data_IF_251668723072
#
_entry.id   IF_251668723072
#
_cell.length_a   1.000
_cell.length_b   1.000
_cell.length_c   1.000
_cell.angle_alpha   90.00
_cell.angle_beta   90.00
_cell.angle_gamma   90.00
#
_symmetry.space_group_name_H-M   'P 1'
#
loop_
_entity.id
_entity.type
_entity.pdbx_description
1 polymer ?
#
# COMPACT_ATOMS: atom_id res chain seq x y z
N UNK A 1 6.10 -8.77 24.44
CA UNK A 1 6.96 -9.43 23.26
C UNK A 1 6.60 -9.34 22.40
N UNK A 2 6.05 -8.27 21.56
CA UNK A 2 5.10 -7.68 20.39
C UNK A 2 6.13 -7.83 19.22
N UNK A 3 5.08 -8.61 18.03
CA UNK A 3 5.04 -8.46 16.50
C UNK A 3 6.49 -8.15 15.68
N UNK A 4 7.44 -7.89 16.64
CA UNK A 4 8.70 -7.42 16.11
C UNK A 4 9.40 -9.01 14.68
N UNK A 5 8.20 -9.61 14.61
CA UNK A 5 8.91 -10.63 13.45
C UNK A 5 8.36 -10.53 12.08
N UNK A 6 6.82 -9.92 12.02
CA UNK A 6 6.10 -9.85 10.96
C UNK A 6 6.71 -8.49 10.55
N UNK A 7 7.78 -7.61 11.38
CA UNK A 7 8.11 -6.55 10.64
C UNK A 7 9.18 -6.77 9.69
N UNK A 8 10.07 -8.02 10.02
CA UNK A 8 11.41 -8.33 8.98
C UNK A 8 10.53 -8.93 7.31
N UNK A 9 9.44 -9.65 8.01
CA UNK A 9 9.04 -9.86 6.18
C UNK A 9 8.75 -8.78 5.81
N UNK A 10 7.74 -7.93 6.33
CA UNK A 10 7.20 -6.67 5.49
C UNK A 10 8.44 -5.97 5.18
N UNK A 11 9.50 -6.00 5.46
CA UNK A 11 10.83 -4.74 4.61
C UNK A 11 11.01 -5.94 3.29
N UNK A 12 11.13 -7.31 3.41
CA UNK A 12 11.38 -7.89 2.11
C UNK A 12 10.25 -7.86 1.01
N UNK A 13 8.82 -7.64 1.34
CA UNK A 13 7.77 -7.94 0.84
C UNK A 13 7.08 -6.30 0.59
N UNK A 14 7.79 -5.40 1.03
CA UNK A 14 7.56 -3.64 0.48
C UNK A 14 8.09 -3.18 -0.95
N UNK A 15 8.93 -4.45 -1.54
CA UNK A 15 9.08 -4.23 -3.13
C UNK A 15 9.07 -5.20 -3.93
N UNK A 16 7.51 -5.69 -4.20
CA UNK A 16 7.19 -6.67 -5.36
C UNK A 16 5.98 -6.13 -6.14
N UNK A 17 5.56 -5.27 -6.78
CA UNK A 17 4.88 -5.57 -8.07
C UNK A 17 4.67 -7.20 -8.70
N UNK A 18 4.07 -8.18 -8.55
CA UNK A 18 3.95 -9.22 -9.33
C UNK A 18 4.38 -9.40 -10.72
N UNK A 19 4.93 -8.40 -11.22
CA UNK A 19 5.53 -8.55 -12.39
C UNK A 19 7.27 -7.74 -12.91
N UNK A 20 7.61 -7.97 -11.56
CA UNK A 20 9.05 -8.14 -11.69
C UNK A 20 10.15 -8.91 -11.28
N UNK A 21 11.21 -9.80 -11.76
CA UNK A 21 11.80 -10.49 -11.34
C UNK A 21 12.51 -10.50 -10.00
N UNK A 22 13.00 -11.84 -9.90
CA UNK A 22 13.50 -12.10 -8.80
C UNK A 22 14.24 -11.09 -7.83
N UNK A 23 13.90 -11.26 -6.28
CA UNK A 23 14.14 -10.61 -5.34
C UNK A 23 15.62 -10.82 -5.25
N UNK A 24 16.93 -10.15 -5.50
CA UNK A 24 17.82 -9.90 -5.57
C UNK A 24 17.60 -9.97 -3.49
N UNK A 25 18.53 -10.66 -2.42
CA UNK A 25 18.30 -10.42 -1.52
C UNK A 25 18.95 -9.21 -0.49
N UNK A 26 17.96 -8.63 -0.20
CA UNK A 26 18.30 -7.18 0.66
C UNK A 26 18.07 -7.98 2.41
N UNK A 27 19.52 -7.80 3.12
CA UNK A 27 19.53 -8.19 3.86
C UNK A 27 18.72 -7.25 5.30
N UNK A 28 17.64 -7.67 5.95
CA UNK A 28 16.53 -7.12 6.83
C UNK A 28 17.49 -6.89 8.14
N UNK A 29 18.37 -6.29 8.21
CA UNK A 29 18.85 -5.64 9.55
C UNK A 29 19.39 -3.88 9.41
N UNK A 30 18.09 -2.88 9.37
CA UNK A 30 18.60 -1.40 10.11
C UNK A 30 17.28 -0.69 10.17
N UNK A 31 16.36 -1.18 10.68
CA UNK A 31 15.04 -0.53 10.90
C UNK A 31 14.84 -0.13 12.48
N UNK A 32 14.89 1.34 12.75
CA UNK A 32 14.69 1.67 14.10
C UNK A 32 16.03 1.81 15.00
N UNK A 33 16.78 3.14 14.73
CA UNK A 33 17.59 3.45 16.18
C UNK A 33 16.97 5.34 16.20
N UNK A 34 16.91 5.49 17.65
CA UNK A 34 16.04 6.56 18.72
C UNK A 34 15.53 7.67 17.78
N UNK A 35 14.78 8.37 18.64
CA UNK A 35 14.50 10.05 18.74
C UNK A 35 13.32 9.98 19.88
N UNK A 36 13.68 10.16 20.83
CA UNK A 36 12.39 10.64 22.03
C UNK A 36 12.04 12.20 22.11
N UNK A 37 11.18 12.47 22.36
CA UNK A 37 10.63 13.39 22.82
C UNK A 37 10.54 15.13 22.56
N UNK A 38 8.97 15.61 22.02
CA UNK A 38 8.81 16.60 22.97
C UNK A 38 7.99 17.41 22.75
N UNK A 39 6.83 17.17 23.73
CA UNK A 39 5.43 18.25 23.58
C UNK A 39 5.84 19.90 23.22
N UNK A 40 5.31 20.46 22.29
CA UNK A 40 4.96 21.72 22.42
C UNK A 40 3.65 22.23 21.55
N UNK A 41 3.17 23.12 21.65
CA UNK A 41 1.56 23.41 21.56
C UNK A 41 1.05 23.48 19.80
N UNK A 42 0.63 22.58 19.52
CA UNK A 42 1.16 21.56 18.21
C UNK A 42 0.11 23.12 17.32
N UNK A 43 1.11 23.55 16.52
CA UNK A 43 0.84 24.05 15.30
C UNK A 43 1.08 23.32 14.03
N UNK A 44 -0.51 22.47 13.66
CA UNK A 44 -0.74 21.56 13.15
C UNK A 44 0.01 21.65 11.81
N UNK A 45 1.71 20.91 11.55
CA UNK A 45 2.19 20.76 10.21
C UNK A 45 1.73 20.80 8.86
N UNK A 46 1.86 21.63 7.70
CA UNK A 46 1.14 21.99 6.77
C UNK A 46 0.76 20.78 6.10
N UNK A 47 1.99 19.80 5.92
CA UNK A 47 2.01 18.23 5.20
C UNK A 47 0.35 17.56 5.89
N UNK A 48 -0.01 17.76 7.54
CA UNK A 48 -0.60 16.84 7.92
C UNK A 48 -2.19 17.87 7.95
N UNK A 49 -2.13 18.98 7.56
CA UNK A 49 -3.58 20.17 7.37
C UNK A 49 -4.04 19.82 6.04
N UNK A 50 -5.31 19.26 6.31
CA UNK A 50 -6.32 19.64 5.35
C UNK A 50 -6.91 20.22 4.88
N UNK A 51 -7.13 21.17 5.33
CA UNK A 51 -7.67 22.54 4.91
C UNK A 51 -6.21 23.76 4.36
N UNK A 52 -5.23 23.91 4.97
CA UNK A 52 -4.24 23.92 3.91
C UNK A 52 -4.13 24.14 2.49
N UNK A 53 -4.53 22.35 2.36
CA UNK A 53 -4.47 21.94 0.73
C UNK A 53 -6.01 22.18 -0.19
N UNK A 54 -6.64 22.67 0.74
CA UNK A 54 -8.00 22.98 -0.04
C UNK A 54 -8.01 24.28 -0.31
N UNK A 55 -7.90 25.48 0.65
CA UNK A 55 -7.85 26.52 0.98
C UNK A 55 -7.18 27.39 -0.37
N UNK A 56 -5.97 26.64 -0.09
CA UNK A 56 -4.59 27.16 -0.95
C UNK A 56 -4.57 26.29 -2.37
N UNK A 57 -5.68 25.67 -2.57
CA UNK A 57 -5.60 24.82 -3.99
C UNK A 57 -4.64 25.23 -5.20
N UNK A 58 -5.34 26.16 -5.56
CA UNK A 58 -4.91 27.01 -6.77
C UNK A 58 -3.65 27.56 -6.92
N UNK A 59 -3.12 28.27 -5.49
CA UNK A 59 -1.92 28.96 -5.72
C UNK A 59 -0.99 27.54 -5.52
N UNK A 60 -1.16 26.34 -4.76
CA UNK A 60 -0.23 25.29 -4.39
C UNK A 60 0.02 24.82 -5.87
N UNK A 61 -1.09 24.38 -6.67
CA UNK A 61 -1.57 24.10 -8.01
C UNK A 61 -0.67 24.62 -8.86
N UNK A 62 -0.95 25.96 -8.87
CA UNK A 62 -0.26 26.55 -10.04
C UNK A 62 1.33 26.76 -9.86
N UNK A 63 2.27 27.20 -8.51
CA UNK A 63 3.05 27.01 -8.25
C UNK A 63 4.39 25.71 -8.23
N UNK A 64 3.58 24.15 -7.91
CA UNK A 64 3.98 23.43 -8.10
C UNK A 64 4.01 22.99 -9.91
N UNK A 65 2.79 23.37 -10.51
CA UNK A 65 3.18 23.32 -12.16
C UNK A 65 4.21 23.96 -12.56
N UNK A 66 4.34 25.12 -12.19
CA UNK A 66 5.54 26.17 -12.38
C UNK A 66 7.16 25.59 -12.31
N UNK A 67 7.16 25.30 -11.14
CA UNK A 67 8.34 24.37 -10.85
C UNK A 67 8.61 23.00 -11.61
N UNK A 68 7.18 22.17 -11.60
CA UNK A 68 7.09 21.26 -12.88
C UNK A 68 8.00 21.24 -14.41
N UNK A 69 7.35 22.19 -14.57
CA UNK A 69 7.76 22.90 -15.71
C UNK A 69 9.56 23.10 -15.89
N UNK A 70 9.69 23.94 -15.55
CA UNK A 70 11.04 24.09 -15.12
C UNK A 70 11.99 22.97 -14.91
N UNK A 71 11.73 22.12 -14.42
CA UNK A 71 12.23 20.31 -14.47
C UNK A 71 12.66 19.92 -15.28
N UNK A 72 11.18 19.96 -15.80
CA UNK A 72 11.03 18.96 -17.34
C UNK A 72 12.07 19.48 -18.43
N UNK A 73 11.48 20.91 -18.26
CA UNK A 73 12.48 21.48 -19.38
C UNK A 73 14.02 21.65 -19.54
N UNK A 74 14.33 21.72 -18.49
CA UNK A 74 16.28 21.55 -17.91
C UNK A 74 16.33 20.19 -18.35
N UNK A 75 15.72 18.54 -17.73
CA UNK A 75 16.19 17.86 -18.15
C UNK A 75 15.51 17.35 -19.36
N UNK A 76 14.68 17.78 -20.43
CA UNK A 76 14.54 17.64 -21.64
C UNK A 76 15.81 18.09 -22.41
N UNK A 77 16.13 19.18 -22.32
CA UNK A 77 17.47 20.04 -22.85
C UNK A 77 18.66 19.45 -22.63
N UNK A 78 18.88 19.03 -21.43
CA UNK A 78 20.00 17.91 -21.05
C UNK A 78 20.05 17.02 -22.10
N UNK A 79 19.00 16.35 -22.21
CA UNK A 79 18.66 15.06 -23.57
C UNK A 79 19.22 15.57 -24.52
N UNK A 80 18.61 16.76 -25.19
CA UNK A 80 18.93 17.08 -26.12
C UNK A 80 20.26 17.42 -26.65
N UNK A 81 21.07 18.00 -25.62
CA UNK A 81 22.50 18.33 -25.78
C UNK A 81 23.40 16.86 -25.43
N UNK A 82 22.89 16.05 -24.54
CA UNK A 82 24.31 15.07 -24.61
C UNK A 82 23.87 13.68 -25.39
N UNK A 83 22.44 13.39 -25.65
CA UNK A 83 21.95 12.13 -25.92
C UNK A 83 21.53 11.07 -24.69
N UNK A 84 22.18 11.62 -23.88
CA UNK A 84 21.93 10.79 -22.20
C UNK A 84 20.41 10.33 -21.76
N UNK A 85 19.80 9.05 -22.24
CA UNK A 85 18.69 9.14 -22.44
C UNK A 85 18.12 8.93 -20.96
N UNK A 86 18.80 8.93 -19.62
CA UNK A 86 18.58 8.88 -18.37
C UNK A 86 17.69 9.85 -18.34
N UNK A 87 18.08 11.35 -18.70
CA UNK A 87 17.61 12.34 -18.82
C UNK A 87 15.95 12.47 -19.23
N UNK A 88 15.89 12.06 -20.55
CA UNK A 88 14.64 11.76 -21.00
C UNK A 88 13.85 10.57 -20.13
N UNK A 89 14.81 9.87 -19.81
CA UNK A 89 13.65 9.08 -18.77
C UNK A 89 12.97 9.23 -17.80
N UNK A 90 13.84 10.57 -16.81
CA UNK A 90 13.45 11.59 -16.13
C UNK A 90 12.60 12.67 -16.17
N UNK A 91 12.68 13.34 -17.42
CA UNK A 91 11.59 13.88 -18.14
C UNK A 91 10.43 13.53 -18.26
N UNK A 92 10.37 11.83 -18.48
CA UNK A 92 9.01 11.54 -18.93
C UNK A 92 8.19 10.85 -17.24
N UNK A 93 8.71 10.58 -16.36
CA UNK A 93 8.90 10.37 -14.99
C UNK A 93 8.52 12.02 -13.82
N UNK A 94 8.80 12.71 -14.05
CA UNK A 94 8.73 13.65 -13.23
C UNK A 94 7.44 14.77 -13.62
N UNK A 95 6.89 14.07 -14.85
CA UNK A 95 5.84 14.46 -16.22
C UNK A 95 4.25 13.72 -15.70
N UNK A 96 4.83 12.65 -14.90
CA UNK A 96 3.41 11.88 -15.47
C UNK A 96 2.45 11.80 -14.52
N UNK A 97 2.43 12.44 -12.96
CA UNK A 97 1.24 12.48 -12.24
C UNK A 97 0.57 14.15 -12.87
N UNK A 98 1.26 15.13 -13.19
CA UNK A 98 0.39 15.92 -14.24
C UNK A 98 -0.52 15.49 -15.40
N UNK A 99 0.12 14.49 -16.21
CA UNK A 99 -0.54 13.69 -16.84
C UNK A 99 -1.46 13.45 -16.85
N UNK A 100 -1.38 12.30 -15.57
CA UNK A 100 -2.83 11.65 -14.78
C UNK A 100 -3.73 12.39 -14.56
N UNK A 101 -3.96 13.79 -13.92
CA UNK A 101 -4.55 14.49 -13.14
C UNK A 101 -5.00 15.24 -14.49
N UNK A 102 -4.83 15.85 -14.91
CA UNK A 102 -4.88 16.26 -16.28
C UNK A 102 -6.10 15.59 -17.16
N UNK A 103 -5.77 14.06 -16.87
CA UNK A 103 -6.94 13.40 -18.06
C UNK A 103 -7.87 13.15 -16.66
N UNK A 104 -7.88 13.38 -15.95
CA UNK A 104 -9.33 13.29 -14.87
C UNK A 104 -9.57 14.64 -14.90
N UNK A 105 -9.34 15.41 -15.18
CA UNK A 105 -10.04 16.94 -14.67
C UNK A 105 -10.80 17.26 -16.57
N UNK A 106 -9.83 16.70 -17.61
CA UNK A 106 -10.54 16.42 -18.79
C UNK A 106 -11.99 16.22 -18.82
N UNK A 107 -12.35 15.02 -18.37
CA UNK A 107 -13.52 14.65 -18.12
C UNK A 107 -14.46 14.80 -17.04
N UNK A 108 -14.16 15.14 -15.40
CA UNK A 108 -14.93 16.12 -14.54
C UNK A 108 -13.98 16.62 -13.74
N UNK A 109 -14.50 17.63 -12.67
CA UNK A 109 -13.94 18.06 -11.39
C UNK A 109 -13.05 17.22 -10.55
N UNK A 110 -12.20 17.43 -10.15
CA UNK A 110 -11.52 16.78 -9.03
C UNK A 110 -12.15 16.84 -7.54
N UNK A 111 -12.38 15.96 -7.19
CA UNK A 111 -12.86 15.75 -5.27
C UNK A 111 -11.60 15.95 -4.44
N UNK A 112 -12.71 16.74 -3.43
CA UNK A 112 -11.20 17.20 -2.37
C UNK A 112 -10.52 16.19 -2.18
N UNK A 113 -10.43 14.53 -2.13
CA UNK A 113 -9.05 14.15 -2.08
C UNK A 113 -8.47 13.95 -3.14
N UNK A 114 -8.91 14.23 -4.40
CA UNK A 114 -8.18 14.36 -5.69
C UNK A 114 -7.07 15.24 -5.70
N UNK A 115 -7.37 16.71 -5.06
CA UNK A 115 -7.12 17.34 -5.36
C UNK A 115 -5.44 17.43 -4.15
N UNK A 116 -5.77 17.00 -3.22
CA UNK A 116 -4.38 16.72 -2.14
C UNK A 116 -3.39 15.84 -2.75
N UNK A 117 -4.19 14.78 -3.45
CA UNK A 117 -2.94 13.83 -4.49
C UNK A 117 -2.20 14.62 -5.20
N UNK A 118 -3.19 15.26 -5.87
CA UNK A 118 -2.37 16.04 -7.04
C UNK A 118 -1.41 16.80 -6.80
N UNK A 119 -1.69 17.78 -5.54
CA UNK A 119 -0.97 18.66 -4.77
C UNK A 119 0.46 17.57 -4.74
N UNK A 120 0.27 16.86 -3.73
CA UNK A 120 1.46 15.79 -2.74
C UNK A 120 2.17 15.22 -3.55
N UNK A 121 1.57 14.64 -4.74
CA UNK A 121 2.34 13.76 -6.08
C UNK A 121 3.18 15.01 -6.93
N UNK A 122 2.74 15.57 -6.87
CA UNK A 122 3.56 16.63 -8.00
C UNK A 122 4.85 17.28 -7.25
N UNK A 123 4.31 17.43 -6.24
CA UNK A 123 5.54 18.16 -5.05
C UNK A 123 6.35 17.20 -4.65
N UNK A 124 6.31 15.96 -4.27
CA UNK A 124 7.19 14.93 -4.34
C UNK A 124 8.11 14.60 -5.71
N UNK A 125 7.62 14.36 -6.79
CA UNK A 125 8.15 14.23 -7.84
C UNK A 125 9.25 15.28 -8.08
N UNK A 126 8.77 16.92 -8.37
CA UNK A 126 9.54 17.74 -8.08
C UNK A 126 10.61 17.84 -7.06
N UNK A 127 10.27 17.94 -6.07
CA UNK A 127 11.44 17.39 -4.70
C UNK A 127 12.45 16.41 -5.58
N UNK A 128 12.14 15.38 -5.83
CA UNK A 128 13.08 14.18 -6.13
C UNK A 128 14.22 14.72 -7.19
N UNK A 129 13.18 14.86 -8.66
CA UNK A 129 13.73 15.64 -10.02
C UNK A 129 14.44 16.75 -10.30
N UNK A 130 14.22 17.43 -9.38
CA UNK A 130 15.40 18.83 -9.21
C UNK A 130 16.97 18.55 -8.77
N UNK A 131 17.08 17.43 -8.76
CA UNK A 131 18.36 16.83 -8.18
C UNK A 131 19.04 15.75 -8.55
N UNK A 132 17.74 14.58 -9.02
CA UNK A 132 17.94 12.86 -9.24
C UNK A 132 17.29 12.85 -10.26
N UNK A 133 18.36 11.59 -10.94
CA UNK A 133 17.81 11.39 -12.21
C UNK A 133 16.86 10.11 -11.78
N UNK A 134 15.85 9.60 -12.66
CA UNK A 134 15.10 8.53 -12.30
C UNK A 134 16.18 7.33 -11.63
N UNK A 135 15.76 6.52 -11.03
CA UNK A 135 15.98 5.36 -9.78
C UNK A 135 16.58 4.21 -11.73
N UNK A 136 17.75 3.84 -11.09
CA UNK A 136 18.04 2.54 -11.59
C UNK A 136 17.02 1.48 -11.95
N UNK A 137 16.28 0.69 -11.17
CA UNK A 137 15.63 -0.19 -10.63
C UNK A 137 14.24 0.27 -10.80
N UNK A 138 13.70 -0.70 -11.36
CA UNK A 138 11.91 -0.61 -12.22
C UNK A 138 11.17 0.24 -10.93
N UNK A 139 11.31 -0.17 -10.12
CA UNK A 139 10.80 0.53 -8.83
C UNK A 139 11.69 0.22 -7.56
N UNK A 140 11.29 1.13 -6.80
CA UNK A 140 11.55 1.74 -5.18
C UNK A 140 11.15 2.29 -4.45
N UNK A 141 10.94 2.52 -2.86
CA UNK A 141 9.75 2.73 -2.33
C UNK A 141 10.97 4.16 -1.32
N UNK A 142 10.41 5.07 -0.93
CA UNK A 142 11.18 6.16 -0.11
C UNK A 142 9.82 6.99 0.59
N UNK A 143 10.72 7.65 1.83
CA UNK A 143 9.71 8.36 2.57
C UNK A 143 10.90 9.79 1.94
N UNK A 144 9.74 10.83 1.76
CA UNK A 144 10.06 11.81 1.69
C UNK A 144 10.42 12.81 3.01
N UNK A 145 11.62 12.51 3.43
CA UNK A 145 12.41 13.61 4.74
C UNK A 145 13.88 12.94 5.79
N UNK A 146 13.74 13.62 6.97
CA UNK A 146 15.05 13.13 7.08
C UNK A 146 15.06 11.65 7.93
N UNK A 147 13.52 11.65 8.04
CA UNK A 147 13.60 9.90 8.92
C UNK A 147 13.66 8.37 7.66
N UNK A 148 14.36 8.64 6.29
CA UNK A 148 14.64 7.91 5.23
C UNK A 148 15.57 7.17 5.41
N UNK A 149 15.62 6.07 5.75
CA UNK A 149 17.00 5.13 5.55
C UNK A 149 17.99 5.19 4.40
N UNK A 150 16.98 4.71 3.58
CA UNK A 150 17.74 4.88 1.90
C UNK A 150 17.98 6.06 1.33
N UNK A 151 17.49 6.89 2.62
CA UNK A 151 18.16 8.40 1.52
C UNK A 151 18.11 8.97 2.74
N UNK A 152 19.17 9.07 3.74
CA UNK A 152 19.78 9.77 4.61
C UNK A 152 20.13 11.07 4.01
N UNK A 153 19.08 12.11 4.10
CA UNK A 153 19.48 13.63 3.60
C UNK A 153 18.69 13.68 2.38
N UNK A 154 17.74 13.50 2.53
CA UNK A 154 17.03 14.07 0.70
C UNK A 154 17.06 15.22 1.23
N UNK A 155 17.52 16.43 1.17
CA UNK A 155 17.65 17.84 2.19
C UNK A 155 16.06 18.91 1.47
N UNK A 156 15.02 18.22 1.50
CA UNK A 156 14.07 18.34 0.50
C UNK A 156 13.47 19.50 1.20
N UNK A 157 12.32 20.35 0.70
CA UNK A 157 11.28 20.89 0.90
C UNK A 157 9.99 20.58 0.88
N UNK A 158 9.97 19.74 0.73
CA UNK A 158 8.82 18.80 1.06
C UNK A 158 9.12 17.29 1.74
N UNK A 159 8.02 17.50 2.87
CA UNK A 159 8.04 16.29 3.72
C UNK A 159 6.47 15.79 3.70
N UNK A 160 7.08 14.39 3.82
CA UNK A 160 5.71 13.59 4.02
C UNK A 160 6.08 12.48 5.03
N UNK A 161 5.31 11.83 5.95
CA UNK A 161 5.44 10.85 6.74
C UNK A 161 4.93 9.44 5.67
N UNK A 162 4.40 9.65 4.63
CA UNK A 162 3.99 8.73 3.56
C UNK A 162 5.09 7.99 2.61
N UNK A 163 4.81 6.62 2.56
CA UNK A 163 5.50 6.04 1.56
C UNK A 163 5.60 6.60 0.23
N UNK A 164 6.09 6.70 -0.73
CA UNK A 164 5.84 6.59 -2.19
C UNK A 164 6.51 5.61 -3.37
N UNK A 165 6.00 5.21 -3.93
CA UNK A 165 6.41 4.01 -4.87
C UNK A 165 6.61 4.99 -5.91
N UNK A 166 8.16 4.61 -6.27
CA UNK A 166 8.84 4.56 -8.01
C UNK A 166 7.78 3.80 -8.79
N UNK A 167 7.51 4.32 -9.70
CA UNK A 167 7.57 3.01 -11.13
C UNK A 167 8.37 3.85 -12.18
N UNK A 168 9.34 2.88 -13.12
CA UNK A 168 9.55 3.53 -14.00
C UNK A 168 8.33 3.97 -14.94
N UNK A 169 8.94 4.89 -15.72
CA UNK A 169 8.03 5.54 -16.57
C UNK A 169 6.61 7.07 -16.15
N UNK A 170 6.41 6.50 -14.71
CA UNK A 170 5.30 6.89 -14.01
C UNK A 170 5.83 7.62 -12.53
N UNK A 171 7.04 7.84 -12.37
CA UNK A 171 7.63 8.52 -11.16
C UNK A 171 7.53 8.75 -9.65
N UNK A 172 7.01 9.26 -9.09
CA UNK A 172 7.09 9.14 -7.48
C UNK A 172 5.08 9.20 -7.46
N UNK A 173 4.66 8.35 -6.52
CA UNK A 173 3.61 7.52 -6.47
C UNK A 173 3.15 7.38 -4.98
N UNK A 174 1.89 7.65 -4.43
CA UNK A 174 1.38 7.42 -3.25
C UNK A 174 0.76 6.15 -3.30
N UNK A 175 1.25 5.21 -2.44
CA UNK A 175 0.77 4.08 -2.43
C UNK A 175 0.20 3.54 -1.46
N UNK A 176 -1.06 3.81 -0.61
CA UNK A 176 -2.00 3.11 0.35
C UNK A 176 -1.48 1.25 0.85
N UNK A 177 -0.82 0.44 -0.02
CA UNK A 177 -0.37 -0.76 0.26
C UNK A 177 1.15 -0.44 1.56
N UNK A 178 1.34 0.44 0.79
CA UNK A 178 3.00 0.40 1.45
C UNK A 178 2.42 1.51 2.60
N UNK A 179 2.07 2.44 3.10
CA UNK A 179 1.30 3.01 3.73
C UNK A 179 0.97 2.23 5.02
N UNK A 180 0.09 1.28 4.27
CA UNK A 180 -0.40 0.29 5.45
C UNK A 180 0.44 -0.37 6.22
N UNK A 181 1.67 -0.86 5.48
CA UNK A 181 2.65 -1.46 5.45
C UNK A 181 3.67 -0.94 6.94
N UNK A 182 4.08 0.37 6.25
CA UNK A 182 4.95 1.13 6.91
C UNK A 182 3.84 1.19 8.37
N UNK A 183 2.71 1.54 8.29
CA UNK A 183 2.04 1.77 9.55
C UNK A 183 2.26 0.77 10.44
N UNK A 184 1.81 -0.39 10.04
CA UNK A 184 1.81 -1.85 10.52
C UNK A 184 3.23 -2.24 11.64
N UNK A 185 4.10 -1.58 11.16
CA UNK A 185 5.71 -1.46 11.32
C UNK A 185 5.98 -0.49 12.48
N UNK A 186 5.41 0.65 12.45
CA UNK A 186 5.85 1.37 13.13
C UNK A 186 5.55 1.75 14.37
N UNK A 187 6.38 2.32 15.58
CA UNK A 187 6.09 2.49 16.64
C UNK A 187 4.32 3.28 16.58
N UNK A 188 4.46 3.88 18.37
CA UNK A 188 2.36 4.54 18.05
C UNK A 188 2.67 5.85 16.87
N UNK A 189 3.37 6.55 17.86
CA UNK A 189 3.94 8.15 17.65
C UNK A 189 3.94 7.81 15.65
N UNK A 190 4.78 7.69 15.02
CA UNK A 190 5.27 7.57 14.06
C UNK A 190 3.56 6.72 12.98
N UNK A 191 3.22 5.47 13.63
CA UNK A 191 1.92 5.10 13.27
C UNK A 191 0.50 5.70 13.09
N UNK A 192 0.39 7.03 14.32
CA UNK A 192 -0.35 7.81 14.06
C UNK A 192 -0.08 8.84 12.86
N UNK A 193 1.09 9.64 13.16
CA UNK A 193 1.53 10.69 11.81
C UNK A 193 0.73 10.14 10.64
N UNK A 194 1.54 8.77 10.64
CA UNK A 194 1.75 8.28 8.68
C UNK A 194 -0.12 8.07 8.62
N UNK A 195 -1.06 7.55 9.64
CA UNK A 195 -2.65 7.42 9.44
C UNK A 195 -3.33 9.23 9.44
N UNK A 196 -2.91 10.20 10.42
CA UNK A 196 -3.03 11.00 10.19
C UNK A 196 -2.73 12.07 8.72
N UNK A 197 -1.64 11.86 7.82
CA UNK A 197 -1.36 12.39 6.90
C UNK A 197 -2.26 11.17 5.80
N UNK A 198 -2.28 9.63 6.00
CA UNK A 198 -2.74 9.50 4.56
C UNK A 198 -4.34 9.76 5.06
N UNK A 199 -5.02 9.87 5.92
CA UNK A 199 -6.60 10.42 5.96
C UNK A 199 -7.33 11.07 5.38
N UNK A 200 -5.81 12.46 4.63
CA UNK A 200 -6.43 13.12 3.90
C UNK A 200 -6.62 13.23 2.71
N UNK A 201 -6.66 11.92 2.44
CA UNK A 201 -6.46 11.51 1.02
C UNK A 201 -7.77 10.49 0.60
N UNK A 202 -8.48 10.25 1.68
CA UNK A 202 -9.50 9.16 1.80
C UNK A 202 -10.96 9.61 1.00
N UNK A 203 -11.24 8.84 -0.31
CA UNK A 203 -12.20 8.92 -1.14
C UNK A 203 -13.38 8.28 0.01
N UNK A 204 -14.69 9.54 0.78
CA UNK A 204 -16.04 9.01 1.06
C UNK A 204 -16.99 8.76 -0.30
N UNK A 205 -17.51 7.98 -0.12
CA UNK A 205 -19.02 7.71 -1.24
C UNK A 205 -20.18 6.74 -0.53
N UNK A 206 -20.76 7.12 -1.61
CA UNK A 206 -22.27 6.47 -1.06
C UNK A 206 -22.73 5.48 -1.64
N UNK A 207 -23.25 4.19 -1.47
CA UNK A 207 -23.70 3.36 -2.32
C UNK A 207 -25.41 3.01 -1.14
N UNK A 208 -26.53 3.13 -1.88
CA UNK A 208 -27.37 2.44 -1.26
C UNK A 208 -28.24 2.87 -0.07
N UNK A 209 -27.82 4.33 0.14
CA UNK A 209 -27.74 5.10 1.48
C UNK A 209 -26.37 4.58 2.26
N UNK A 210 -25.32 3.44 2.44
CA UNK A 210 -24.33 3.72 2.66
C UNK A 210 -23.14 4.06 2.52
N UNK A 211 -22.46 4.83 3.49
CA UNK A 211 -21.43 5.12 3.14
C UNK A 211 -20.20 4.50 3.41
N UNK A 212 -19.42 4.87 2.42
CA UNK A 212 -17.88 3.92 2.86
C UNK A 212 -16.56 5.03 1.64
N UNK A 213 -15.57 4.14 2.59
CA UNK A 213 -14.31 5.05 1.90
C UNK A 213 -13.73 4.25 1.30
N UNK A 214 -13.14 4.79 0.20
CA UNK A 214 -11.71 3.93 -0.63
C UNK A 214 -10.54 4.78 -0.97
N UNK A 215 -9.48 4.26 -1.23
CA UNK A 215 -8.29 4.84 -1.41
C UNK A 215 -7.85 4.00 -3.12
N UNK A 216 -8.14 5.20 -3.63
CA UNK A 216 -8.35 5.17 -5.29
C UNK A 216 -6.60 5.21 -5.45
N UNK A 217 -5.84 4.37 -6.76
CA UNK A 217 -4.83 4.90 -6.73
C UNK A 217 -4.43 5.43 -8.06
N UNK A 218 -3.58 6.13 -8.45
CA UNK A 218 -3.41 7.33 -9.25
C UNK A 218 -1.99 7.51 -10.11
N UNK A 219 -1.72 6.14 -9.90
CA UNK A 219 -0.62 5.86 -11.43
C UNK A 219 -1.17 4.63 -11.98
N UNK A 220 -0.53 4.36 -13.27
CA UNK A 220 -1.48 3.35 -13.94
C UNK A 220 -0.83 1.82 -13.71
N UNK A 221 -1.46 0.63 -13.70
CA UNK A 221 -0.53 -0.72 -13.24
C UNK A 221 -1.46 -1.76 -14.70
N UNK A 222 -0.81 -2.09 -15.55
CA UNK A 222 -1.25 -3.10 -16.52
C UNK A 222 -1.95 -2.64 -17.08
N UNK A 223 -2.24 -1.63 -17.77
CA UNK A 223 -3.02 -0.48 -18.45
C UNK A 223 -4.32 -0.51 -17.94
N UNK A 224 -4.42 -0.47 -16.34
CA UNK A 224 -5.71 -0.17 -16.03
C UNK A 224 -6.34 1.28 -15.90
N UNK A 225 -5.30 2.34 -16.05
CA UNK A 225 -5.64 3.71 -15.79
C UNK A 225 -5.00 4.06 -14.32
N UNK A 226 -5.84 4.72 -14.00
CA UNK A 226 -5.59 5.61 -12.81
C UNK A 226 -7.23 5.33 -12.07
N UNK A 227 -7.55 5.45 -10.67
CA UNK A 227 -8.43 4.71 -9.82
C UNK A 227 -9.07 3.76 -9.55
N UNK A 228 -8.05 2.52 -9.72
CA UNK A 228 -7.79 1.25 -9.01
C UNK A 228 -8.29 1.29 -8.10
N UNK A 229 -8.31 0.10 -7.29
CA UNK A 229 -8.52 -0.20 -5.56
C UNK A 229 -8.00 -1.81 -5.28
N UNK A 230 -7.73 -1.45 -4.21
CA UNK A 230 -6.44 -2.54 -3.52
C UNK A 230 -6.99 -3.45 -1.96
N UNK A 231 -7.95 -4.78 -1.74
CA UNK A 231 -8.34 -5.09 -0.94
C UNK A 231 -7.73 -5.29 -0.01
N UNK A 232 -6.32 -5.32 0.21
CA UNK A 232 -4.79 -5.66 0.55
C UNK A 232 -5.03 -4.21 1.67
N UNK A 233 -4.87 -2.83 1.04
CA UNK A 233 -4.94 -1.73 1.57
C UNK A 233 -5.78 -1.47 2.28
N UNK A 234 -7.20 -1.54 1.48
CA UNK A 234 -8.57 -1.27 2.29
C UNK A 234 -8.97 -2.17 3.65
N UNK A 235 -8.42 -3.32 3.46
CA UNK A 235 -8.58 -3.94 5.01
C UNK A 235 -7.60 -4.39 6.11
N UNK A 236 -6.47 -4.14 5.27
CA UNK A 236 -5.62 -3.68 6.74
C UNK A 236 -5.42 -2.43 7.26
N UNK A 237 -5.75 -1.55 6.60
CA UNK A 237 -6.37 0.07 7.05
C UNK A 237 -7.51 0.28 7.56
N UNK A 238 -8.31 -0.15 7.04
CA UNK A 238 -9.46 -0.58 8.36
C UNK A 238 -9.03 -1.03 9.74
N UNK A 239 -8.47 -2.08 9.62
CA UNK A 239 -7.87 -2.30 11.28
C UNK A 239 -6.83 -1.66 11.72
N UNK A 240 -6.39 -0.63 11.09
CA UNK A 240 -5.29 0.45 11.64
C UNK A 240 -6.00 1.24 12.60
N UNK A 241 -6.77 2.36 11.15
CA UNK A 241 -7.74 3.10 11.63
C UNK A 241 -8.39 2.87 12.97
N UNK A 242 -9.13 1.76 13.18
CA UNK A 242 -9.62 0.81 14.27
C UNK A 242 -8.66 0.87 15.34
N UNK A 243 -7.36 0.65 14.95
CA UNK A 243 -6.60 0.69 16.32
C UNK A 243 -6.15 1.69 16.88
N UNK A 244 -5.95 3.32 16.00
CA UNK A 244 -5.64 4.62 16.20
C UNK A 244 -6.79 5.22 17.30
N UNK A 245 -7.81 4.44 16.90
CA UNK A 245 -9.23 5.01 17.42
C UNK A 245 -9.25 4.28 19.17
N UNK A 246 -8.65 3.06 18.94
CA UNK A 246 -8.29 2.42 20.29
C UNK A 246 -7.40 3.43 21.23
N UNK A 247 -6.27 3.87 20.90
CA UNK A 247 -4.96 4.53 21.26
C UNK A 247 -5.73 6.00 21.67
N UNK A 248 -6.20 6.81 20.66
CA UNK A 248 -6.36 7.82 20.93
C UNK A 248 -7.58 8.24 21.61
N UNK A 249 -8.91 7.49 21.41
CA UNK A 249 -10.27 8.04 21.14
C UNK A 249 -10.66 8.98 20.52
N UNK A 250 -9.98 8.99 19.11
CA UNK A 250 -10.80 9.88 17.96
C UNK A 250 -11.39 9.36 17.30
N UNK A 251 -13.08 10.00 17.08
CA UNK A 251 -14.10 9.47 16.34
C UNK A 251 -13.69 9.71 15.42
N UNK A 252 -12.72 10.85 14.52
CA UNK A 252 -12.50 10.26 13.08
C UNK A 252 -11.66 9.03 12.54
N UNK A 253 -11.16 8.28 13.53
CA UNK A 253 -10.73 7.22 13.25
C UNK A 253 -11.44 5.63 13.22
N UNK A 254 -12.71 6.12 13.66
CA UNK A 254 -13.63 4.92 13.79
C UNK A 254 -14.21 5.04 12.07
N UNK A 255 -14.93 6.48 12.25
CA UNK A 255 -15.65 6.92 11.37
C UNK A 255 -14.99 6.41 9.96
N UNK A 256 -13.46 6.74 9.78
CA UNK A 256 -12.80 6.07 8.62
C UNK A 256 -12.99 4.28 8.80
N UNK A 257 -12.26 3.60 9.32
CA UNK A 257 -12.32 2.44 9.73
C UNK A 257 -13.67 1.74 9.11
N UNK A 258 -14.69 2.37 9.76
CA UNK A 258 -16.53 1.67 9.61
C UNK A 258 -16.34 2.03 8.19
N UNK A 259 -16.30 2.81 7.61
CA UNK A 259 -16.18 3.39 6.28
C UNK A 259 -15.59 2.35 5.21
N UNK A 260 -14.74 2.38 5.74
CA UNK A 260 -13.59 1.28 4.99
C UNK A 260 -13.97 -0.32 5.00
N UNK A 261 -14.56 -0.80 6.40
CA UNK A 261 -15.24 -1.69 6.50
C UNK A 261 -16.50 -2.16 5.38
N UNK A 262 -17.13 -0.61 4.79
CA UNK A 262 -18.49 -0.94 4.27
C UNK A 262 -18.51 -1.20 2.54
N UNK A 263 -16.87 -0.98 2.26
CA UNK A 263 -16.45 -0.84 1.11
C UNK A 263 -16.25 -2.20 0.18
N UNK A 264 -16.25 -3.04 1.60
CA UNK A 264 -16.43 -4.49 1.05
C UNK A 264 -17.79 -5.03 0.32
N UNK A 265 -18.30 -4.37 0.53
CA UNK A 265 -20.31 -4.33 -0.01
C UNK A 265 -20.64 -3.59 -1.35
N UNK A 266 -19.87 -2.70 -1.22
CA UNK A 266 -19.82 -1.69 -2.39
C UNK A 266 -20.02 -1.89 -4.33
N UNK A 267 -20.46 -1.91 -4.65
CA UNK A 267 -20.31 -2.35 -6.19
C UNK A 267 -18.82 -1.84 -6.54
N UNK A 268 -18.33 -2.68 -8.02
CA UNK A 268 -17.43 -2.75 -8.19
C UNK A 268 -15.89 -2.45 -7.20
N UNK A 269 -16.55 -3.03 -5.97
CA UNK A 269 -15.36 -3.45 -4.75
C UNK A 269 -14.13 -4.21 -5.25
N UNK A 270 -13.53 -4.28 -4.14
CA UNK A 270 -12.22 -5.16 -4.25
C UNK A 270 -12.70 -6.66 -3.68
N UNK A 271 -13.61 -6.84 -3.84
CA UNK A 271 -14.40 -8.46 -3.96
C UNK A 271 -14.88 -8.76 -5.23
N UNK A 272 -14.68 -10.48 -5.23
CA UNK A 272 -14.96 -11.10 -6.39
C UNK A 272 -15.55 -12.47 -5.50
N UNK A 273 -16.80 -12.68 -6.13
CA UNK A 273 -17.42 -14.11 -5.84
C UNK A 273 -16.86 -15.07 -6.90
N UNK A 274 -16.47 -16.06 -6.31
CA UNK A 274 -15.65 -17.08 -6.28
C UNK A 274 -16.29 -19.14 -6.30
N UNK A 275 -16.02 -19.78 -7.00
CA UNK A 275 -17.00 -21.03 -6.70
C UNK A 275 -16.14 -21.77 -5.38
N UNK A 276 -15.37 -20.72 -3.92
CA UNK A 276 -14.76 -20.89 -3.18
C UNK A 276 -15.40 -20.06 -2.14
N UNK A 277 -15.87 -19.43 -2.54
CA UNK A 277 -16.65 -17.79 -1.72
C UNK A 277 -15.93 -16.58 -2.28
N UNK A 278 -15.99 -15.35 -1.45
CA UNK A 278 -15.78 -14.30 -1.83
C UNK A 278 -14.05 -13.87 -1.18
N UNK A 279 -13.56 -13.69 -2.85
CA UNK A 279 -12.17 -13.25 -2.64
C UNK A 279 -12.20 -12.14 -2.34
N UNK A 280 -11.04 -11.56 -1.75
CA UNK A 280 -10.35 -10.25 -2.20
C UNK A 280 -9.07 -10.05 -2.56
N UNK A 281 -9.31 -9.35 -3.45
CA UNK A 281 -8.72 -9.04 -4.78
C UNK A 281 -7.47 -8.21 -4.25
N UNK A 282 -6.44 -8.22 -4.30
CA UNK A 282 -5.08 -6.81 -5.00
C UNK A 282 -5.45 -6.10 -5.15
N UNK A 283 -5.51 -6.51 -6.91
CA UNK A 283 -6.00 -5.46 -7.79
C UNK A 283 -7.63 -5.85 -8.46
N UNK A 284 -8.16 -4.89 -7.79
CA UNK A 284 -9.49 -4.96 -8.52
C UNK A 284 -10.41 -5.50 -9.88
N UNK A 285 -8.98 -4.28 -10.69
CA UNK A 285 -9.10 -4.15 -12.16
C UNK A 285 -9.07 -5.91 -12.65
N UNK A 286 -8.13 -6.59 -11.86
CA UNK A 286 -7.23 -8.39 -12.38
C UNK A 286 -8.40 -8.75 -11.47
N UNK A 287 -9.62 -9.20 -12.34
CA UNK A 287 -10.84 -9.38 -11.35
C UNK A 287 -10.59 -11.39 -11.77
N UNK A 288 -9.81 -11.77 -12.70
CA UNK A 288 -9.20 -13.23 -12.60
C UNK A 288 -8.14 -13.61 -12.26
N UNK A 289 -7.51 -12.53 -11.36
CA UNK A 289 -5.78 -13.17 -10.82
C UNK A 289 -5.74 -13.05 -9.26
N UNK A 290 -5.92 -13.64 -8.71
CA UNK A 290 -6.02 -13.75 -7.26
C UNK A 290 -4.74 -14.12 -6.98
N UNK A 291 -4.01 -13.24 -6.16
CA UNK A 291 -2.59 -13.40 -5.26
C UNK A 291 -2.80 -13.44 -3.53
N UNK A 292 -2.25 -14.60 -3.26
CA UNK A 292 -2.18 -15.40 -1.97
C UNK A 292 -1.95 -14.25 -0.83
N UNK A 293 -1.16 -13.81 -0.86
CA UNK A 293 -1.17 -12.95 0.27
C UNK A 293 -2.02 -11.70 0.55
N UNK A 294 -2.91 -11.12 -0.68
CA UNK A 294 -3.46 -10.03 -0.46
C UNK A 294 -5.07 -10.47 0.37
N UNK A 295 -5.57 -12.01 0.36
CA UNK A 295 -6.55 -12.38 0.65
C UNK A 295 -6.38 -12.56 2.33
N UNK A 296 -5.43 -13.15 2.87
CA UNK A 296 -5.73 -13.32 4.44
C UNK A 296 -5.08 -11.96 4.79
N UNK A 297 -3.88 -11.02 4.42
CA UNK A 297 -3.52 -9.71 4.84
C UNK A 297 -4.95 -9.49 5.06
N UNK A 298 -5.70 -9.09 4.14
CA UNK A 298 -6.99 -8.21 4.05
C UNK A 298 -7.99 -8.94 5.26
N UNK A 299 -7.91 -10.22 5.57
CA UNK A 299 -8.98 -10.88 6.07
C UNK A 299 -8.69 -10.39 7.58
N UNK A 300 -6.90 -10.60 8.15
CA UNK A 300 -6.98 -10.16 9.10
C UNK A 300 -7.03 -8.88 9.43
N UNK A 301 -6.88 -8.01 8.73
CA UNK A 301 -7.00 -6.56 8.67
C UNK A 301 -8.71 -6.20 9.48
N UNK A 302 -9.33 -7.26 9.05
CA UNK A 302 -10.73 -6.92 9.34
C UNK A 302 -11.04 -7.80 11.07
N UNK A 303 -10.02 -8.43 10.92
CA UNK A 303 -10.26 -9.49 12.54
C UNK A 303 -9.97 -8.13 13.28
N UNK A 304 -8.79 -7.59 13.44
CA UNK A 304 -8.41 -6.46 13.76
C UNK A 304 -8.89 -5.36 14.31
N UNK A 305 -9.85 -4.59 13.06
CA UNK A 305 -10.90 -4.05 13.05
C UNK A 305 -11.98 -4.58 13.89
N UNK A 306 -12.31 -5.35 14.30
CA UNK A 306 -13.33 -5.82 15.15
C UNK A 306 -12.93 -5.92 16.42
N UNK A 307 -11.90 -6.75 16.32
CA UNK A 307 -10.79 -6.76 17.59
C UNK A 307 -10.99 -5.37 19.12
N UNK A 308 -10.71 -4.03 17.68
CA UNK A 308 -10.75 -3.07 18.49
C UNK A 308 -11.54 -1.88 18.80
N UNK A 309 -12.89 -2.83 17.67
CA UNK A 309 -14.30 -1.87 17.62
C UNK A 309 -15.40 -2.47 18.25
N UNK A 310 -15.11 -4.01 17.96
CA UNK A 310 -16.70 -4.79 18.26
C UNK A 310 -17.17 -4.64 16.98
N UNK A 311 -17.08 -4.17 15.71
CA UNK A 311 -17.67 -4.27 14.73
C UNK A 311 -18.03 -5.16 14.23
N UNK A 312 -19.30 -5.64 14.24
CA UNK A 312 -19.95 -7.16 13.57
C UNK A 312 -19.56 -7.55 12.16
N UNK A 313 -19.47 -6.33 11.26
CA UNK A 313 -19.69 -6.28 9.61
C UNK A 313 -17.91 -6.82 9.37
N UNK A 314 -17.15 -6.05 10.24
CA UNK A 314 -15.64 -6.60 9.88
C UNK A 314 -15.72 -7.99 10.13
N UNK A 315 -16.27 -8.82 11.92
CA UNK A 315 -16.61 -10.06 12.17
C UNK A 315 -16.58 -11.16 10.53
N UNK A 316 -18.00 -10.20 10.11
CA UNK A 316 -18.72 -11.42 9.08
C UNK A 316 -17.35 -11.48 7.83
N UNK A 317 -17.21 -10.42 7.63
CA UNK A 317 -15.85 -10.51 6.91
C UNK A 317 -14.99 -10.97 6.99
N UNK A 318 -14.29 -10.80 8.23
CA UNK A 318 -12.81 -11.81 8.50
C UNK A 318 -13.77 -13.49 8.40
N UNK A 319 -14.82 -13.98 9.08
CA UNK A 319 -14.98 -15.47 8.48
C UNK A 319 -15.26 -15.65 7.33
N UNK A 320 -15.86 -14.97 6.71
CA UNK A 320 -15.84 -15.10 5.16
C UNK A 320 -14.73 -14.89 4.37
N UNK A 321 -13.71 -14.54 4.83
CA UNK A 321 -12.39 -14.48 3.81
C UNK A 321 -11.65 -16.13 5.02
N UNK A 322 -11.82 -16.05 5.82
CA UNK A 322 -11.11 -17.39 6.86
C UNK A 322 -11.88 -18.59 5.88
N UNK A 323 -12.68 -18.65 5.92
CA UNK A 323 -13.49 -19.76 5.16
C UNK A 323 -13.28 -19.97 3.46
N UNK A 324 -13.01 -18.60 2.93
CA UNK A 324 -12.78 -18.69 1.64
C UNK A 324 -11.07 -19.04 1.38
N UNK A 325 -10.08 -18.96 2.09
CA UNK A 325 -8.74 -19.04 2.16
C UNK A 325 -8.75 -20.55 2.48
N UNK A 326 -9.86 -21.31 3.22
CA UNK A 326 -9.79 -22.67 3.90
C UNK A 326 -10.25 -23.16 2.73
N UNK A 327 -11.33 -23.47 1.85
CA UNK A 327 -11.64 -23.51 0.62
C UNK A 327 -10.58 -23.59 -0.80
N UNK A 328 -9.81 -22.82 -0.71
CA UNK A 328 -9.02 -22.08 -1.53
C UNK A 328 -7.49 -22.58 -1.75
N UNK A 329 -7.15 -22.84 -0.83
CA UNK A 329 -5.29 -22.61 -0.76
C UNK A 329 -4.56 -23.67 -1.24
N UNK A 330 -5.42 -24.72 -1.52
CA UNK A 330 -4.64 -25.85 -2.13
C UNK A 330 -4.50 -25.14 -3.43
N UNK A 331 -5.15 -24.44 -4.26
CA UNK A 331 -4.76 -23.56 -5.47
C UNK A 331 -3.41 -23.28 -5.40
N UNK A 332 -2.87 -22.65 -4.44
CA UNK A 332 -1.68 -22.43 -4.14
C UNK A 332 -1.24 -22.85 -3.36
N UNK A 333 -0.96 -24.30 -3.41
CA UNK A 333 -0.36 -25.62 -3.09
C UNK A 333 0.33 -26.08 -4.22
N UNK A 334 1.92 -26.48 -4.61
CA UNK A 334 1.99 -27.23 -5.25
C UNK A 334 3.01 -28.67 -4.94
N UNK A 335 2.30 -28.72 -3.57
CA UNK A 335 3.00 -30.06 -2.95
C UNK A 335 4.23 -29.67 -2.66
N UNK A 336 5.01 -28.91 -3.04
CA UNK A 336 6.37 -28.97 -2.32
C UNK A 336 7.07 -26.78 -2.51
N UNK A 337 6.04 -26.14 -2.90
CA UNK A 337 5.87 -25.01 -2.26
C UNK A 337 5.04 -24.11 -2.75
N UNK A 338 4.35 -22.73 -2.26
CA UNK A 338 3.18 -22.18 -2.48
C UNK A 338 4.23 -21.24 -4.06
N UNK A 339 2.29 -20.82 -4.88
CA UNK A 339 2.16 -19.91 -5.85
C UNK A 339 1.95 -18.75 -5.04
N UNK A 340 2.36 -17.09 -5.69
CA UNK A 340 2.15 -16.26 -5.18
C UNK A 340 0.90 -16.17 -6.09
N UNK A 341 0.43 -16.63 -7.36
CA UNK A 341 -0.95 -15.91 -7.63
C UNK A 341 -1.34 -17.47 -8.63
N UNK A 342 -2.96 -17.22 -8.92
CA UNK A 342 -3.94 -18.03 -9.82
C UNK A 342 -4.07 -17.25 -10.34
N UNK A 343 -4.58 -18.03 -11.45
CA UNK A 343 -4.99 -17.30 -12.46
C UNK A 343 -6.38 -17.79 -13.38
N UNK A 344 -7.43 -16.80 -13.89
CA UNK A 344 -8.60 -17.29 -15.13
C UNK A 344 -9.87 -18.02 -13.89
N UNK A 345 -10.70 -18.57 -14.84
CA UNK A 345 -12.07 -19.24 -14.11
C UNK A 345 -11.85 -20.92 -13.66
N UNK A 346 -10.21 -21.45 -14.25
CA UNK A 346 -9.92 -22.41 -13.13
C UNK A 346 -9.34 -22.27 -12.90
N UNK A 347 -8.67 -20.86 -12.04
CA UNK A 347 -7.54 -20.97 -10.84
C UNK A 347 -6.44 -21.61 -11.43
N UNK A 348 -5.79 -21.72 -12.42
CA UNK A 348 -4.41 -22.12 -12.97
C UNK A 348 -2.85 -21.55 -12.11
N UNK A 349 -2.23 -22.70 -11.77
CA UNK A 349 -0.82 -21.70 -10.86
C UNK A 349 -0.14 -20.54 -12.03
N UNK A 350 -0.26 -19.55 -11.35
CA UNK A 350 0.76 -18.52 -12.72
C UNK A 350 1.69 -18.24 -12.21
N UNK A 351 2.02 -17.55 -10.84
CA UNK A 351 3.52 -17.55 -10.76
C UNK A 351 3.97 -18.38 -9.52
N UNK A 352 4.91 -19.11 -9.10
CA UNK A 352 5.81 -19.68 -7.98
C UNK A 352 5.71 -18.20 -6.84
N UNK A 353 5.92 -18.14 -5.65
CA UNK A 353 5.99 -17.50 -4.47
C UNK A 353 7.86 -17.58 -4.95
N UNK A 354 8.50 -16.34 -4.78
CA UNK A 354 9.43 -16.33 -3.99
C UNK A 354 9.84 -16.61 -3.08
N UNK A 355 11.05 -16.91 -2.12
CA UNK A 355 11.28 -17.65 -1.30
C UNK A 355 10.26 -15.92 0.56
N UNK A 356 10.79 -14.87 -0.17
CA UNK A 356 9.96 -14.13 0.95
C UNK A 356 8.83 -14.41 0.69
N UNK A 357 7.77 -14.58 -0.09
CA UNK A 357 6.81 -14.83 -0.23
C UNK A 357 6.16 -15.90 0.83
N UNK A 358 6.83 -17.18 -0.19
CA UNK A 358 6.60 -18.02 0.46
C UNK A 358 6.38 -18.41 2.19
N UNK A 359 7.42 -17.77 2.60
CA UNK A 359 7.52 -16.95 4.52
C UNK A 359 6.68 -16.34 5.01
N UNK A 360 6.06 -15.70 3.90
CA UNK A 360 4.72 -14.54 4.29
C UNK A 360 3.40 -15.66 4.47
N UNK A 361 3.24 -15.94 3.24
CA UNK A 361 2.09 -17.33 3.19
C UNK A 361 1.96 -18.41 4.40
N UNK A 362 3.36 -18.90 4.68
CA UNK A 362 3.40 -19.65 6.10
C UNK A 362 3.22 -18.58 7.08
N UNK A 363 3.47 -17.71 7.49
CA UNK A 363 3.45 -16.79 8.49
C UNK A 363 2.19 -16.67 8.65
N UNK A 364 1.15 -15.97 7.77
CA UNK A 364 0.08 -15.94 7.46
C UNK A 364 -1.01 -17.15 7.42
N UNK A 365 -0.85 -17.86 7.23
CA UNK A 365 -1.25 -19.14 7.57
C UNK A 365 -1.62 -19.71 8.93
N UNK A 366 -0.34 -19.06 9.64
CA UNK A 366 0.04 -19.29 11.02
C UNK A 366 -0.95 -17.98 12.24
N UNK A 367 -0.93 -16.96 11.38
CA UNK A 367 -1.69 -15.84 11.90
C UNK A 367 -3.46 -16.01 11.97
N UNK A 368 -3.70 -17.14 10.37
CA UNK A 368 -4.92 -17.06 10.82
C UNK A 368 -5.69 -18.41 11.79
N UNK A 369 -4.65 -19.16 12.06
CA UNK A 369 -4.82 -20.29 13.56
C UNK A 369 -4.57 -19.56 14.59
N UNK A 370 -3.75 -18.30 14.82
CA UNK A 370 -4.11 -17.63 15.96
C UNK A 370 -5.07 -16.41 16.32
N UNK A 371 -5.79 -16.28 14.93
CA UNK A 371 -7.17 -15.94 14.67
C UNK A 371 -8.07 -16.09 15.20
N UNK A 372 -8.07 -17.76 14.35
CA UNK A 372 -9.46 -18.39 14.79
C UNK A 372 -9.25 -19.47 16.00
N UNK A 373 -8.49 -20.03 16.54
CA UNK A 373 -8.33 -20.96 16.92
C UNK A 373 -8.16 -22.28 16.26
N UNK A 374 -8.60 -22.22 15.09
CA UNK A 374 -8.59 -23.53 14.59
C UNK A 374 -7.53 -24.34 13.71
N UNK A 375 -7.02 -25.41 14.36
CA UNK A 375 -5.58 -25.99 14.21
C UNK A 375 -5.50 -26.76 12.74
N UNK A 376 -6.73 -26.76 11.91
CA UNK A 376 -6.80 -26.62 10.50
C UNK A 376 -5.68 -26.13 9.78
N UNK A 377 -5.74 -24.69 10.03
CA UNK A 377 -4.90 -23.55 9.74
C UNK A 377 -3.51 -23.47 9.94
N UNK A 378 -3.62 -24.09 11.38
CA UNK A 378 -1.83 -24.87 11.99
C UNK A 378 -1.02 -25.47 10.59
N UNK A 379 -1.94 -26.58 10.43
CA UNK A 379 -1.98 -27.48 9.77
C UNK A 379 -1.25 -27.54 8.53
N UNK A 380 -1.90 -26.48 7.54
CA UNK A 380 -1.04 -25.25 6.25
C UNK A 380 -0.34 -24.99 6.66
N UNK A 381 0.26 -23.79 7.66
CA UNK A 381 1.24 -23.47 7.95
C UNK A 381 1.99 -24.30 8.12
N UNK A 382 2.37 -25.07 8.61
CA UNK A 382 3.45 -26.01 8.95
C UNK A 382 3.72 -26.83 7.81
N UNK A 383 2.59 -27.41 7.02
CA UNK A 383 3.03 -28.11 5.93
C UNK A 383 3.81 -27.28 4.77
N UNK A 384 3.38 -25.90 4.71
CA UNK A 384 4.01 -24.72 3.79
C UNK A 384 5.53 -24.81 4.40
N UNK A 385 5.59 -24.75 5.51
CA UNK A 385 6.89 -24.53 6.54
C UNK A 385 8.23 -26.02 6.10
N UNK A 386 7.44 -26.88 6.60
CA UNK A 386 8.05 -27.99 5.60
C UNK A 386 9.03 -27.62 4.46
N UNK A 387 8.24 -27.30 3.58
CA UNK A 387 8.53 -26.87 2.20
C UNK A 387 10.32 -26.33 2.34
N UNK A 388 10.30 -25.11 2.76
CA UNK A 388 11.53 -24.94 3.39
C UNK A 388 12.53 -25.55 3.92
N UNK A 389 12.37 -26.34 4.69
CA UNK A 389 13.22 -27.77 4.73
C UNK A 389 13.54 -28.42 3.74
N UNK A 390 12.65 -29.02 3.04
CA UNK A 390 13.35 -29.73 1.93
C UNK A 390 14.04 -28.83 0.82
N UNK A 391 13.87 -27.76 0.85
CA UNK A 391 14.92 -27.24 0.26
C UNK A 391 15.98 -26.59 0.70
N UNK A 392 16.49 -27.20 1.87
CA UNK A 392 17.47 -26.48 2.73
C UNK A 392 17.73 -25.41 3.59
N UNK A 393 16.46 -24.29 3.53
CA UNK A 393 15.92 -23.22 4.00
C UNK A 393 15.76 -23.59 5.75
N UNK A 394 16.20 -22.34 6.15
CA UNK A 394 15.65 -22.43 7.74
C UNK A 394 14.55 -21.74 7.77
N UNK A 395 13.29 -23.23 8.51
CA UNK A 395 11.74 -22.96 8.80
C UNK A 395 11.52 -21.32 9.34
N UNK A 396 10.49 -20.94 9.35
CA UNK A 396 9.39 -19.91 9.94
C UNK A 396 9.62 -20.52 11.66
N UNK A 397 9.62 -19.87 12.37
CA UNK A 397 9.51 -20.31 13.91
C UNK A 397 8.10 -20.05 14.39
N UNK A 398 7.17 -21.06 14.45
CA UNK A 398 5.28 -21.09 14.30
C UNK A 398 4.98 -21.87 15.17
#
# INVERSE_FOLDING_TARGET
MRNIFLLAVLAAVLISPAYADDPQEVTSTQLLENSSNQNASVTLENHLNRSYYLDNYSKLLEDALKKNREIRSSLYSRYRRTGDRRHYVAYIDAGYAVGVFQRIKAKRPLRSDEKIIEIKTIQANNAYFSRSLSPSNSYVAIVFGNRSSYYRKFPSEYRSSLPFIYYKYRGWNIYPVLTSNLAGASNDSMFLEILDEQKLMVSFRTYRGMKYAVFPMYFDYCGSGAGWLDSFAQGNLAGHYARAYRLTGDPEYLKISDALINSFRAPAGPVKSTKYGNFYLHYNLMRQHYILNAHPICTLGLHRAYTYTGNTRALMLFREGVSTFRAMHRRFDSGRWTYYAVDGGSYRPAWLASEGYHRLHVQLANSLWKATGDSYYRSIALRWNRYLKRKGLKPERI
#
